data_IF_056126780373
#
_entry.id   IF_056126780373
#
_cell.length_a   1.000
_cell.length_b   1.000
_cell.length_c   1.000
_cell.angle_alpha   90.00
_cell.angle_beta   90.00
_cell.angle_gamma   90.00
#
_symmetry.space_group_name_H-M   'P 1'
#
loop_
_entity.id
_entity.type
_entity.pdbx_description
1 polymer ?
#
# COMPACT_ATOMS: atom_id res chain seq x y z
N UNK A 1 -2.92 5.96 23.56
CA UNK A 1 -2.56 6.06 22.14
C UNK A 1 -0.83 6.14 22.55
N UNK A 2 -0.29 5.08 21.48
CA UNK A 2 1.46 5.43 21.89
C UNK A 2 1.54 7.01 21.32
N UNK A 3 2.13 7.95 21.99
CA UNK A 3 2.95 9.56 21.26
C UNK A 3 3.70 8.98 20.09
N UNK A 4 3.19 9.73 18.76
CA UNK A 4 4.13 9.54 17.73
C UNK A 4 5.78 9.44 17.93
N UNK A 5 6.24 9.91 19.08
CA UNK A 5 7.90 10.06 19.22
C UNK A 5 8.16 8.72 19.71
N UNK A 6 7.35 7.73 20.11
CA UNK A 6 7.34 6.42 20.54
C UNK A 6 7.10 5.55 19.79
N UNK A 7 6.66 5.71 18.73
CA UNK A 7 6.60 4.54 17.97
C UNK A 7 7.67 4.36 17.01
N UNK A 8 8.01 3.00 16.80
CA UNK A 8 8.71 2.43 16.63
C UNK A 8 8.72 1.47 15.26
N UNK A 9 7.51 1.37 14.53
CA UNK A 9 6.75 0.01 13.32
C UNK A 9 5.55 1.49 12.99
N UNK A 10 5.29 1.59 11.57
CA UNK A 10 4.10 2.79 11.19
C UNK A 10 3.88 2.26 10.01
N UNK A 11 2.61 1.95 10.12
CA UNK A 11 1.91 1.46 8.86
C UNK A 11 1.43 2.49 8.16
N UNK A 12 1.69 3.04 7.03
CA UNK A 12 0.95 4.47 5.42
C UNK A 12 0.40 3.67 4.59
N UNK A 13 -0.65 3.75 4.26
CA UNK A 13 -1.79 3.49 4.04
C UNK A 13 -1.73 5.01 2.64
N UNK A 14 -1.33 4.36 1.23
CA UNK A 14 -1.72 5.68 0.36
C UNK A 14 -2.97 5.02 -0.87
N UNK A 15 -3.83 5.70 -0.68
CA UNK A 15 -4.87 5.90 -1.72
C UNK A 15 -4.83 6.14 -3.05
N UNK A 16 -5.72 5.58 -3.70
CA UNK A 16 -5.42 5.94 -5.48
C UNK A 16 -5.26 7.66 -5.66
N UNK A 17 -6.38 8.16 -4.75
CA UNK A 17 -6.47 9.79 -5.06
C UNK A 17 -5.34 10.59 -4.46
N UNK A 18 -4.34 9.96 -3.57
CA UNK A 18 -3.35 10.34 -3.27
C UNK A 18 -1.95 10.86 -4.21
N UNK A 19 -1.96 9.31 -4.75
CA UNK A 19 -1.05 8.87 -5.91
C UNK A 19 -1.22 9.33 -7.40
N UNK A 20 -2.32 9.67 -7.71
CA UNK A 20 -2.62 10.29 -8.88
C UNK A 20 -3.11 11.64 -8.88
N UNK A 21 -2.95 12.63 -10.11
CA UNK A 21 -3.68 13.95 -10.42
C UNK A 21 -4.71 13.92 -10.40
N UNK A 22 -5.68 14.74 -10.52
CA UNK A 22 -7.41 15.00 -11.24
C UNK A 22 -7.41 14.94 -12.31
N UNK A 23 -5.87 14.90 -12.66
CA UNK A 23 -5.95 14.76 -14.85
C UNK A 23 -5.60 12.99 -14.60
N UNK A 24 -5.48 12.47 -13.77
CA UNK A 24 -5.39 10.64 -13.68
C UNK A 24 -3.78 10.81 -13.76
N UNK A 25 -2.93 11.21 -14.06
CA UNK A 25 -1.38 11.14 -13.79
C UNK A 25 -0.65 11.15 -12.17
N UNK A 26 0.48 10.01 -12.78
CA UNK A 26 1.06 10.06 -11.40
C UNK A 26 1.35 11.26 -10.53
N UNK A 27 1.19 11.65 -9.66
CA UNK A 27 1.52 12.83 -8.64
C UNK A 27 2.80 12.71 -8.11
N UNK A 28 3.84 12.79 -8.67
CA UNK A 28 5.30 12.83 -8.11
C UNK A 28 5.54 13.50 -7.01
N UNK A 29 5.21 14.85 -7.22
CA UNK A 29 5.42 15.70 -6.14
C UNK A 29 4.80 15.14 -4.53
N UNK A 30 3.95 14.66 -4.62
CA UNK A 30 3.24 14.07 -3.87
C UNK A 30 3.78 12.21 -2.96
N UNK A 31 4.28 11.90 -4.48
CA UNK A 31 5.16 10.66 -4.14
C UNK A 31 6.60 10.86 -3.44
N UNK A 32 6.80 11.78 -3.59
CA UNK A 32 8.13 12.54 -3.65
C UNK A 32 8.36 12.92 -2.22
N UNK A 33 7.37 13.69 -1.55
CA UNK A 33 7.18 14.09 -0.23
C UNK A 33 7.21 12.81 1.04
N UNK A 34 6.39 11.80 0.23
CA UNK A 34 6.05 10.51 1.06
C UNK A 34 7.42 10.02 0.61
N UNK A 35 8.46 9.75 -0.05
CA UNK A 35 9.74 9.03 0.27
C UNK A 35 10.45 9.92 0.77
N UNK A 36 10.54 11.23 1.00
CA UNK A 36 11.38 12.18 2.19
C UNK A 36 10.76 11.72 3.39
N UNK A 37 9.51 11.68 3.80
CA UNK A 37 9.41 11.18 4.99
C UNK A 37 9.59 9.91 5.49
N UNK A 38 9.24 9.13 4.75
CA UNK A 38 9.84 7.73 5.18
C UNK A 38 10.97 7.76 5.42
N UNK A 39 12.25 8.28 4.20
CA UNK A 39 13.50 8.19 4.68
C UNK A 39 13.92 8.87 5.52
N UNK A 40 13.08 10.39 6.56
CA UNK A 40 13.46 10.93 7.85
C UNK A 40 12.87 10.17 8.89
N UNK A 41 11.98 9.16 8.90
CA UNK A 41 11.28 8.12 9.54
C UNK A 41 12.54 7.28 9.97
N UNK A 42 12.84 6.36 8.79
CA UNK A 42 13.79 5.40 8.67
C UNK A 42 15.17 5.86 9.13
N UNK A 43 15.85 7.05 9.16
CA UNK A 43 17.04 7.66 9.92
C UNK A 43 16.75 7.90 11.50
N UNK A 44 15.78 7.77 11.75
CA UNK A 44 15.48 7.42 13.43
C UNK A 44 14.94 6.37 14.11
N UNK A 45 15.34 4.88 13.15
CA UNK A 45 15.14 3.97 13.34
C UNK A 45 13.63 3.61 13.27
N UNK A 46 12.78 3.65 12.50
CA UNK A 46 11.59 3.78 12.64
C UNK A 46 11.45 3.10 11.35
N UNK A 47 10.39 1.89 11.82
CA UNK A 47 10.28 0.95 10.76
C UNK A 47 8.65 1.36 9.93
N UNK A 48 8.96 1.14 8.94
CA UNK A 48 7.98 2.14 8.26
C UNK A 48 7.71 0.50 6.67
N UNK A 49 6.31 0.97 6.69
CA UNK A 49 5.67 -0.19 5.91
C UNK A 49 4.54 0.31 5.11
N UNK A 50 4.55 0.69 3.76
CA UNK A 50 3.53 1.29 2.74
C UNK A 50 2.52 0.07 2.66
N UNK A 51 1.42 0.87 2.36
CA UNK A 51 -0.04 -0.35 1.67
C UNK A 51 -0.68 0.73 0.78
N UNK A 52 0.19 0.21 -0.49
CA UNK A 52 -0.27 1.09 -1.61
C UNK A 52 -0.76 1.00 -2.76
N UNK A 53 -2.45 1.65 -2.88
CA UNK A 53 -3.36 1.23 -3.88
C UNK A 53 -2.70 2.05 -5.41
N UNK A 54 -3.11 1.92 -6.56
CA UNK A 54 -3.20 2.62 -7.85
C UNK A 54 -2.33 1.37 -9.11
N UNK A 55 -2.51 0.00 -8.43
CA UNK A 55 -1.89 -1.02 -9.98
C UNK A 55 -3.07 -0.56 -10.90
N UNK A 56 -4.50 -1.05 -10.40
CA UNK A 56 -5.69 -1.12 -11.68
C UNK A 56 -5.36 0.23 -12.40
N UNK A 57 -5.33 1.36 -11.86
CA UNK A 57 -4.91 2.62 -12.46
C UNK A 57 -3.88 2.53 -13.63
N UNK A 58 -2.02 2.31 -12.88
CA UNK A 58 -1.72 2.08 -13.89
C UNK A 58 -1.29 1.38 -15.08
N UNK A 59 -2.29 0.52 -14.69
CA UNK A 59 -2.43 -0.53 -16.04
C UNK A 59 -3.45 -0.45 -17.23
N UNK A 60 -4.49 0.42 -16.01
CA UNK A 60 -5.31 0.61 -17.17
C UNK A 60 -5.05 2.01 -18.25
N UNK A 61 -3.50 3.24 -17.99
CA UNK A 61 -2.81 4.22 -18.14
C UNK A 61 -1.73 2.64 -19.24
N UNK A 62 -1.07 2.10 -18.84
CA UNK A 62 -0.58 1.57 -19.60
C UNK A 62 -1.20 1.06 -21.10
N UNK A 63 -2.04 0.48 -21.34
CA UNK A 63 -3.36 -0.13 -21.42
C UNK A 63 -4.20 1.08 -22.46
N UNK A 64 -3.77 2.28 -22.00
CA UNK A 64 -5.25 3.00 -22.61
C UNK A 64 -6.24 3.09 -22.40
N UNK A 65 -6.73 2.85 -21.90
CA UNK A 65 -8.22 2.51 -21.49
C UNK A 65 -8.37 3.23 -20.72
N UNK A 66 -9.35 4.36 -21.13
CA UNK A 66 -10.03 5.53 -20.26
C UNK A 66 -11.09 5.59 -19.23
N UNK A 67 -11.74 4.41 -19.74
CA UNK A 67 -13.23 4.37 -18.53
C UNK A 67 -12.68 3.40 -17.86
N UNK A 68 -12.20 3.26 -16.59
CA UNK A 68 -12.47 1.98 -15.61
C UNK A 68 -13.57 0.38 -16.05
N UNK A 69 -13.00 -0.62 -16.25
CA UNK A 69 -13.48 -1.42 -16.60
C UNK A 69 -14.60 -2.02 -15.75
N UNK A 70 -15.88 -2.67 -15.74
CA UNK A 70 -16.57 -3.38 -14.52
C UNK A 70 -16.89 -4.55 -14.81
N UNK A 71 -15.83 -5.82 -15.48
CA UNK A 71 -15.64 -7.31 -15.63
C UNK A 71 -14.58 -6.82 -14.71
N UNK A 72 -14.43 -8.74 -14.08
CA UNK A 72 -13.77 -8.62 -13.00
C UNK A 72 -12.00 -9.17 -13.61
N UNK A 73 -12.09 -9.83 -14.85
CA UNK A 73 -11.19 -10.51 -15.51
C UNK A 73 -10.03 -9.34 -16.02
N UNK A 74 -11.18 -8.19 -16.76
CA UNK A 74 -10.52 -6.74 -16.95
C UNK A 74 -9.80 -6.03 -15.82
N UNK A 75 -10.47 -5.96 -15.00
CA UNK A 75 -9.70 -5.39 -13.87
C UNK A 75 -8.62 -6.15 -13.08
N UNK A 76 -8.52 -7.76 -13.08
CA UNK A 76 -7.35 -8.47 -13.30
C UNK A 76 -6.09 -8.58 -13.82
N UNK A 77 -6.17 -7.95 -15.40
CA UNK A 77 -5.32 -8.13 -16.26
C UNK A 77 -5.03 -6.70 -16.43
N UNK A 78 -5.49 -5.75 -15.60
CA UNK A 78 -5.39 -3.92 -15.62
C UNK A 78 -4.57 -4.17 -14.27
N UNK A 79 -4.65 -5.06 -13.03
CA UNK A 79 -4.23 -4.78 -11.98
C UNK A 79 -2.65 -5.62 -12.16
N UNK A 80 -2.47 -6.90 -12.65
CA UNK A 80 -0.90 -7.37 -13.31
C UNK A 80 -0.15 -7.01 -14.22
N UNK A 81 -0.59 -6.16 -14.86
CA UNK A 81 0.26 -4.83 -15.79
C UNK A 81 0.79 -4.02 -15.09
N UNK A 82 -0.51 -3.48 -14.25
CA UNK A 82 0.44 -2.03 -13.65
C UNK A 82 1.01 -2.15 -11.87
N UNK A 83 1.09 -3.50 -11.59
CA UNK A 83 1.58 -4.39 -10.22
C UNK A 83 3.06 -3.53 -10.34
N UNK A 84 3.12 -4.26 -11.25
CA UNK A 84 4.69 -4.52 -11.89
C UNK A 84 5.38 -2.69 -12.13
N UNK A 85 4.25 -2.07 -12.71
CA UNK A 85 5.13 -0.53 -12.96
C UNK A 85 4.83 0.01 -11.34
N UNK A 86 3.70 -0.13 -10.52
CA UNK A 86 3.40 0.34 -9.27
C UNK A 86 5.33 0.07 -8.32
N UNK A 87 5.69 -1.12 -8.14
CA UNK A 87 6.38 -1.57 -7.34
C UNK A 87 7.47 -0.80 -7.95
N UNK A 88 8.01 -0.50 -9.56
CA UNK A 88 9.17 -0.08 -9.87
C UNK A 88 9.06 1.42 -9.52
N UNK A 89 7.61 1.91 -9.80
CA UNK A 89 7.50 3.59 -9.52
C UNK A 89 8.16 3.47 -7.79
N UNK A 90 7.90 3.10 -7.04
CA UNK A 90 8.01 3.06 -5.41
C UNK A 90 9.59 2.93 -5.46
N UNK A 91 10.38 1.90 -5.89
CA UNK A 91 11.98 1.52 -5.66
C UNK A 91 12.54 2.80 -6.84
N UNK A 92 12.23 3.57 -8.06
CA UNK A 92 12.35 4.69 -8.80
C UNK A 92 12.81 5.47 -7.86
N UNK A 93 11.68 5.70 -7.25
CA UNK A 93 11.63 7.32 -6.06
C UNK A 93 12.52 7.08 -4.56
N UNK A 94 12.43 5.29 -4.62
CA UNK A 94 13.49 5.63 -3.11
C UNK A 94 14.65 4.86 -3.62
N UNK A 95 15.39 4.58 -4.68
CA UNK A 95 16.49 4.82 -5.02
C UNK A 95 17.41 5.80 -4.68
N UNK A 96 16.61 7.41 -4.90
CA UNK A 96 17.56 8.24 -4.34
C UNK A 96 17.63 8.47 -2.65
N UNK A 97 17.42 7.88 -2.10
CA UNK A 97 17.94 8.00 -0.88
C UNK A 97 18.23 6.16 -0.20
N UNK A 98 18.58 5.95 -1.42
CA UNK A 98 19.67 4.22 -1.13
C UNK A 98 18.64 3.07 -0.58
N UNK A 99 16.95 3.08 -0.34
CA UNK A 99 16.53 2.29 0.27
C UNK A 99 16.16 1.55 -0.98
N UNK A 100 15.87 0.34 -0.72
CA UNK A 100 15.27 -0.89 -1.50
C UNK A 100 14.02 -1.16 -0.76
N UNK A 101 13.25 -2.01 -1.69
CA UNK A 101 11.33 -1.76 -1.82
C UNK A 101 11.33 -3.40 -2.07
N UNK A 102 10.33 -3.70 -1.16
CA UNK A 102 10.20 -5.31 -1.19
C UNK A 102 8.52 -5.57 -1.57
N UNK A 103 8.21 -5.82 -2.54
CA UNK A 103 7.23 -5.97 -2.89
C UNK A 103 6.25 -7.44 -1.83
N UNK A 104 5.25 -7.20 -1.38
CA UNK A 104 4.28 -7.98 -0.87
C UNK A 104 2.79 -8.12 -1.50
N UNK A 105 2.20 -8.93 -2.12
CA UNK A 105 0.79 -9.19 -1.94
C UNK A 105 0.03 -10.04 -1.69
N UNK A 106 -0.94 -9.62 -0.84
CA UNK A 106 -2.17 -10.53 -0.28
C UNK A 106 -3.54 -10.29 -0.52
N UNK A 107 -4.06 -11.63 -0.21
CA UNK A 107 -5.65 -11.67 -0.21
C UNK A 107 -5.90 -11.85 1.09
N UNK A 108 -7.12 -11.80 1.17
CA UNK A 108 -7.86 -12.20 2.63
C UNK A 108 -7.35 -13.56 3.41
N UNK A 109 -7.59 -14.17 3.10
CA UNK A 109 -6.82 -15.87 3.03
C UNK A 109 -5.77 -15.39 3.94
N UNK A 110 -4.86 -15.16 3.01
CA UNK A 110 -3.70 -14.78 3.67
C UNK A 110 -3.43 -14.26 4.96
N UNK A 111 -4.32 -13.55 5.66
CA UNK A 111 -4.92 -12.95 6.68
C UNK A 111 -5.49 -13.72 7.67
N UNK A 112 -6.20 -14.58 7.06
CA UNK A 112 -7.17 -15.38 7.87
C UNK A 112 -6.82 -16.24 8.50
N UNK A 113 -6.23 -17.00 7.32
CA UNK A 113 -5.37 -18.78 7.89
C UNK A 113 -4.21 -18.19 8.63
N UNK A 114 -4.37 -18.94 10.15
CA UNK A 114 -3.41 -18.45 11.00
C UNK A 114 -1.84 -19.07 10.37
N UNK A 115 -1.49 -19.87 9.56
CA UNK A 115 -0.25 -20.51 8.89
C UNK A 115 -0.01 -19.73 8.10
N UNK A 116 -0.66 -19.32 7.12
CA UNK A 116 -0.16 -18.24 6.44
C UNK A 116 0.09 -16.88 7.00
N UNK A 117 -1.04 -16.36 8.10
CA UNK A 117 -0.58 -14.94 8.37
C UNK A 117 0.78 -15.41 9.09
N UNK A 118 1.07 -16.41 9.83
CA UNK A 118 2.57 -16.24 10.36
C UNK A 118 3.82 -16.32 9.73
N UNK A 119 3.38 -16.92 8.09
CA UNK A 119 4.22 -16.64 6.64
C UNK A 119 4.27 -15.07 6.64
N UNK A 120 3.44 -14.15 6.25
CA UNK A 120 3.10 -13.10 6.16
C UNK A 120 4.07 -12.40 7.19
N UNK A 121 3.72 -12.19 8.62
CA UNK A 121 3.86 -11.59 9.64
C UNK A 121 5.67 -11.83 9.59
N UNK A 122 5.94 -13.03 9.43
CA UNK A 122 7.47 -13.55 9.19
C UNK A 122 8.19 -13.01 8.08
N UNK A 123 8.02 -13.04 7.21
CA UNK A 123 8.49 -12.04 5.93
C UNK A 123 8.58 -10.91 5.99
N UNK A 124 7.33 -9.80 6.01
CA UNK A 124 7.45 -8.44 6.43
C UNK A 124 8.91 -8.07 7.85
N UNK A 125 8.83 -9.06 8.75
CA UNK A 125 9.44 -8.73 10.09
C UNK A 125 11.05 -8.60 9.16
N UNK A 126 11.15 -10.28 8.19
CA UNK A 126 12.69 -10.46 7.65
C UNK A 126 13.25 -8.79 6.96
N UNK A 127 12.18 -8.69 5.69
CA UNK A 127 12.42 -7.75 4.82
C UNK A 127 13.21 -6.14 6.26
N UNK A 128 12.17 -6.09 6.87
CA UNK A 128 12.41 -4.72 7.39
C UNK A 128 13.69 -4.84 8.25
N UNK A 129 14.06 -6.08 8.91
CA UNK A 129 15.46 -6.31 9.30
C UNK A 129 16.76 -5.94 8.13
N UNK A 130 16.36 -6.00 6.98
CA UNK A 130 17.59 -5.99 5.65
C UNK A 130 17.09 -4.39 5.77
N UNK A 131 16.28 -3.47 6.11
CA UNK A 131 16.02 -2.32 6.32
C UNK A 131 15.52 -1.62 4.72
N UNK A 132 14.67 -3.18 3.95
CA UNK A 132 14.07 -2.62 3.32
C UNK A 132 12.52 -2.04 3.26
N UNK A 133 11.87 -1.70 2.34
CA UNK A 133 10.58 -1.03 2.95
C UNK A 133 9.74 -2.13 2.02
N UNK A 134 9.02 -2.61 3.06
CA UNK A 134 8.13 -3.15 2.59
C UNK A 134 6.67 -2.93 2.01
N UNK A 135 6.23 -2.63 0.48
CA UNK A 135 5.73 -2.39 -0.50
C UNK A 135 3.87 -3.50 -0.41
N UNK A 136 3.45 -3.57 0.50
CA UNK A 136 2.35 -4.04 0.34
C UNK A 136 0.76 -3.42 -0.36
N UNK A 137 0.15 -4.58 -1.33
CA UNK A 137 -0.92 -4.53 -1.69
C UNK A 137 -2.35 -5.78 -1.88
N UNK A 138 -3.42 -5.94 -2.40
CA UNK A 138 -4.10 -6.89 -2.80
C UNK A 138 -3.64 -7.35 -3.78
N UNK A 139 -3.53 -8.38 -3.57
CA UNK A 139 -3.64 -9.68 -4.56
C UNK A 139 -4.68 -9.46 -5.65
N UNK A 140 -4.82 -8.47 -6.50
CA UNK A 140 -5.95 -8.29 -7.25
C UNK A 140 -5.95 -9.22 -8.66
N UNK A 141 -4.83 -10.36 -8.77
CA UNK A 141 -5.06 -10.88 -9.69
C UNK A 141 -5.93 -12.42 -9.44
N UNK A 142 -6.33 -12.81 -8.17
CA UNK A 142 -6.08 -13.47 -8.07
C UNK A 142 -7.41 -13.86 -6.95
N UNK A 143 -7.96 -12.19 -6.38
CA UNK A 143 -8.74 -11.95 -5.83
C UNK A 143 -10.29 -12.15 -6.39
N UNK A 144 -11.27 -12.85 -5.99
CA UNK A 144 -12.50 -13.20 -6.43
C UNK A 144 -13.22 -11.93 -6.15
N UNK A 145 -15.12 -11.54 -6.11
CA UNK A 145 -15.33 -10.70 -5.79
C UNK A 145 -15.73 -11.14 -4.67
N UNK A 146 -16.26 -12.38 -4.27
CA UNK A 146 -16.55 -12.92 -2.83
C UNK A 146 -15.48 -12.56 -1.71
N UNK A 147 -14.03 -12.53 -1.93
CA UNK A 147 -12.94 -12.63 -1.48
C UNK A 147 -11.91 -11.16 -1.14
N UNK A 148 -12.66 -10.24 -1.64
CA UNK A 148 -12.38 -9.07 -1.66
C UNK A 148 -12.07 -8.40 -0.45
N UNK A 149 -11.10 -7.48 -0.27
CA UNK A 149 -11.09 -7.00 1.31
C UNK A 149 -11.66 -5.06 1.06
N UNK A 150 -12.10 -5.59 -0.05
CA UNK A 150 -13.11 -4.13 -0.71
C UNK A 150 -12.31 -2.45 -0.39
N UNK A 151 -11.22 -2.22 0.39
CA UNK A 151 -10.63 -1.21 -0.12
C UNK A 151 -9.11 -1.70 0.73
N UNK A 152 -7.88 -1.21 0.44
CA UNK A 152 -6.81 -0.97 0.59
C UNK A 152 -6.49 -0.23 2.63
N UNK A 153 -7.77 0.50 2.77
CA UNK A 153 -7.57 0.68 4.56
C UNK A 153 -8.23 -0.65 5.16
N UNK A 154 -8.99 -1.30 4.72
CA UNK A 154 -9.40 -2.74 5.72
C UNK A 154 -8.05 -3.51 5.63
N UNK A 155 -7.25 -3.32 4.44
CA UNK A 155 -6.08 -4.20 4.14
C UNK A 155 -5.15 -3.67 5.00
N UNK A 156 -4.90 -2.53 5.33
CA UNK A 156 -3.72 -1.40 5.73
C UNK A 156 -4.08 -1.82 7.57
N UNK A 157 -5.27 -1.50 7.63
CA UNK A 157 -5.34 -2.35 9.77
C UNK A 157 -5.03 -3.27 9.79
N UNK A 158 -5.55 -4.82 8.67
CA UNK A 158 -5.53 -6.22 9.21
C UNK A 158 -3.63 -6.28 9.73
N UNK A 159 -3.15 -5.63 8.29
CA UNK A 159 -1.51 -5.34 8.02
C UNK A 159 -1.29 -4.83 9.65
N UNK A 160 -1.39 -3.48 9.52
CA UNK A 160 -0.98 -3.22 11.15
C UNK A 160 -1.03 -4.33 12.09
N UNK A 161 -2.71 -4.70 12.56
CA UNK A 161 -2.67 -5.60 13.55
C UNK A 161 -1.58 -6.70 13.56
N UNK A 162 -1.51 -7.16 12.44
CA UNK A 162 -0.43 -8.38 12.08
C UNK A 162 1.07 -8.11 12.62
N UNK A 163 1.55 -7.45 12.20
CA UNK A 163 2.17 -6.53 12.30
C UNK A 163 2.66 -6.25 14.06
N UNK A 164 1.60 -5.87 14.22
CA UNK A 164 2.06 -5.16 16.01
C UNK A 164 2.76 -4.05 15.60
N UNK A 165 1.69 -3.40 14.87
CA UNK A 165 2.17 -1.48 14.41
C UNK A 165 2.02 -0.65 15.29
N UNK A 166 2.66 0.21 16.10
CA UNK A 166 2.52 1.28 16.86
C UNK A 166 1.46 2.18 16.31
N UNK A 167 1.54 2.70 14.93
CA UNK A 167 0.79 3.66 14.12
C UNK A 167 0.28 3.07 12.90
N UNK A 168 -1.17 3.52 12.16
CA UNK A 168 -1.54 3.50 11.04
C UNK A 168 -1.80 4.99 10.81
N UNK A 169 -1.19 5.27 9.64
CA UNK A 169 -1.48 6.48 8.65
C UNK A 169 -2.34 6.06 7.67
N UNK A 170 -3.33 6.69 7.60
CA UNK A 170 -4.09 6.63 6.17
C UNK A 170 -4.49 7.62 5.70
N UNK A 171 -3.70 8.22 4.36
CA UNK A 171 -3.06 9.38 3.71
C UNK A 171 -4.63 9.03 2.54
N UNK A 172 -5.61 9.93 2.56
CA UNK A 172 -6.64 10.00 1.88
C UNK A 172 -7.04 11.48 0.92
N UNK A 173 -7.80 11.57 -0.02
CA UNK A 173 -8.22 12.91 0.30
C UNK A 173 -9.80 13.12 0.23
N UNK A 174 -10.24 12.58 1.64
CA UNK A 174 -11.27 12.76 2.19
C UNK A 174 -11.24 13.15 3.64
N UNK A 175 -11.78 13.84 4.42
CA UNK A 175 -11.44 14.87 5.62
C UNK A 175 -10.87 13.63 7.31
N UNK A 176 -11.27 12.43 6.60
CA UNK A 176 -11.65 11.71 8.07
C UNK A 176 -12.14 10.59 7.97
N UNK A 177 -12.25 9.78 9.04
CA UNK A 177 -13.47 8.71 9.41
C UNK A 177 -14.54 9.62 9.69
N UNK A 178 -15.67 9.33 8.68
CA UNK A 178 -16.99 9.96 9.02
C UNK A 178 -17.81 9.15 9.45
N UNK A 179 -18.40 9.76 10.72
CA UNK A 179 -19.48 9.34 11.39
C UNK A 179 -21.02 9.09 10.21
N UNK A 180 -21.32 7.60 9.88
CA UNK A 180 -22.47 6.83 9.46
C UNK A 180 -23.87 7.77 10.20
N UNK A 181 -23.45 8.45 11.33
CA UNK A 181 -25.01 9.26 12.20
C UNK A 181 -24.71 10.95 12.19
N UNK A 182 -23.97 11.09 11.42
CA UNK A 182 -23.51 12.59 11.02
C UNK A 182 -23.37 13.24 9.77
N UNK A 183 -24.55 13.44 8.91
CA UNK A 183 -24.17 14.14 7.36
C UNK A 183 -23.77 15.41 7.57
#
# INVERSE_FOLDING_TARGET
>A
MVPLSQAKKIVIKLGTGILRTDQGLVNNTCIETICKAVDHLKSQGINVILVSSGAIGLGMARLKIKKRPTALNELQTCAAIGQSQLINLWQNKFDCYDLTVAQILLTQDDLSSSSRHSAVVNTINNILSTNAIPVVNENDTVSSEEIKFGDNDTLSALVAKAIGADLLLILSNVSGLLDPNND
#
